data_IF_103485300242
#
_entry.id   IF_103485300242
#
_cell.length_a   1.000
_cell.length_b   1.000
_cell.length_c   1.000
_cell.angle_alpha   90.00
_cell.angle_beta   90.00
_cell.angle_gamma   90.00
#
_symmetry.space_group_name_H-M   'P 1'
#
loop_
_entity.id
_entity.type
_entity.pdbx_description
1 polymer ?
#
# COMPACT_ATOMS: atom_id res chain seq x y z
N UNK A 1 30.05 0.89 -3.78
CA UNK A 1 28.42 1.25 -3.19
C UNK A 1 27.75 0.31 -2.18
N UNK A 2 28.67 -1.31 -1.57
CA UNK A 2 28.54 -1.55 -0.52
C UNK A 2 28.85 -1.41 0.68
N UNK A 3 29.89 0.45 0.89
CA UNK A 3 29.87 0.27 1.87
C UNK A 3 29.42 1.01 3.08
N UNK A 4 27.38 1.03 2.76
CA UNK A 4 26.78 1.73 3.51
C UNK A 4 25.51 1.06 3.72
N UNK A 5 25.47 -0.34 3.83
CA UNK A 5 24.16 -1.54 3.26
C UNK A 5 23.69 -1.13 4.66
N UNK A 6 23.93 -0.59 5.98
CA UNK A 6 23.14 -0.70 7.17
C UNK A 6 22.30 0.77 7.35
N UNK A 7 23.22 1.49 6.64
CA UNK A 7 22.69 2.85 6.63
C UNK A 7 21.50 3.34 5.66
N UNK A 8 21.68 2.46 4.43
CA UNK A 8 20.66 2.20 3.78
C UNK A 8 19.13 2.10 3.86
N UNK A 9 19.88 0.29 4.50
CA UNK A 9 18.40 0.30 5.34
C UNK A 9 17.52 0.34 6.32
N UNK A 10 17.91 1.42 7.30
CA UNK A 10 17.97 2.25 8.31
C UNK A 10 17.34 3.16 7.78
N UNK A 11 17.31 3.85 6.98
CA UNK A 11 17.00 5.49 6.51
C UNK A 11 15.88 5.32 5.39
N UNK A 12 15.96 4.05 4.61
CA UNK A 12 15.18 4.34 3.84
C UNK A 12 14.21 2.89 3.38
N UNK A 13 14.25 1.87 4.14
CA UNK A 13 13.77 0.58 4.53
C UNK A 13 12.63 0.62 6.03
N UNK A 14 13.19 1.03 6.91
CA UNK A 14 12.29 1.17 8.14
C UNK A 14 11.71 2.06 7.71
N UNK A 15 11.31 3.44 7.72
CA UNK A 15 10.59 4.68 7.50
C UNK A 15 9.19 3.99 6.36
N UNK A 16 10.05 2.68 5.30
CA UNK A 16 9.08 2.62 4.08
C UNK A 16 8.02 1.34 5.23
N UNK A 17 8.76 0.82 5.69
CA UNK A 17 8.02 -0.49 6.49
C UNK A 17 7.23 0.36 7.22
N UNK A 18 7.13 1.34 8.03
CA UNK A 18 6.14 2.02 8.76
C UNK A 18 4.92 2.13 7.83
N UNK A 19 5.28 3.01 7.05
CA UNK A 19 4.63 3.25 6.11
C UNK A 19 3.10 2.65 5.41
N UNK A 20 4.04 1.66 4.78
CA UNK A 20 3.49 0.05 4.71
C UNK A 20 2.15 0.14 5.45
N UNK A 21 2.83 -0.44 6.63
CA UNK A 21 2.20 -1.31 7.73
C UNK A 21 0.98 -0.09 8.56
N UNK A 22 1.21 1.00 8.29
CA UNK A 22 0.24 1.95 8.74
C UNK A 22 -1.02 2.12 8.02
N UNK A 23 -0.37 1.95 6.57
CA UNK A 23 -1.67 2.15 5.46
C UNK A 23 -2.31 0.72 5.25
N UNK A 24 -1.70 -0.47 5.73
CA UNK A 24 -2.45 -2.13 5.58
C UNK A 24 -3.51 -1.51 7.33
N UNK A 25 -2.91 -1.23 8.69
CA UNK A 25 -4.06 -1.05 9.87
C UNK A 25 -5.60 -0.01 9.27
N UNK A 26 -4.84 1.13 8.43
CA UNK A 26 -5.78 1.96 7.68
C UNK A 26 -6.77 1.36 6.98
N UNK A 27 -6.78 0.79 6.33
CA UNK A 27 -7.54 -0.34 5.16
C UNK A 27 -8.52 -0.85 6.42
N UNK A 28 -8.27 -2.12 7.30
CA UNK A 28 -8.55 -2.60 8.07
C UNK A 28 -10.00 -1.90 8.68
N UNK A 29 -9.49 -0.54 9.34
CA UNK A 29 -10.05 0.66 10.46
C UNK A 29 -11.05 0.81 9.07
N UNK A 30 -10.59 1.56 8.13
CA UNK A 30 -11.81 1.94 7.34
C UNK A 30 -12.76 1.12 6.66
N UNK A 31 -12.47 -0.38 6.33
CA UNK A 31 -13.41 -1.26 6.34
C UNK A 31 -14.08 -1.46 7.19
N UNK A 32 -13.83 -1.43 8.38
CA UNK A 32 -14.62 -2.06 9.59
C UNK A 32 -15.74 -0.77 10.25
N UNK A 33 -15.32 0.46 9.71
CA UNK A 33 -15.53 1.48 10.20
C UNK A 33 -17.10 1.81 8.69
N UNK A 34 -16.97 1.67 7.70
CA UNK A 34 -17.57 1.52 6.28
C UNK A 34 -18.70 0.80 6.73
N UNK A 35 -18.10 -0.59 7.36
CA UNK A 35 -19.36 -1.95 7.76
C UNK A 35 -20.08 -1.57 8.79
N UNK A 36 -19.77 -0.66 9.72
CA UNK A 36 -20.25 -0.03 11.11
C UNK A 36 -21.63 0.87 10.76
N UNK A 37 -20.95 1.83 9.44
CA UNK A 37 -21.87 3.17 9.16
C UNK A 37 -23.38 2.29 8.01
N UNK A 38 -22.75 1.16 7.55
CA UNK A 38 -24.20 0.95 6.27
C UNK A 38 -24.95 0.14 7.38
N UNK A 39 -24.53 -0.34 8.51
CA UNK A 39 -25.55 -1.52 9.32
C UNK A 39 -26.00 -0.67 10.34
N UNK A 40 -25.49 0.42 11.29
CA UNK A 40 -26.15 1.18 12.28
C UNK A 40 -26.18 2.99 11.67
N UNK A 41 -26.18 3.47 10.34
CA UNK A 41 -26.52 4.46 10.36
C UNK A 41 -27.96 5.02 9.23
N UNK A 42 -28.29 5.54 10.01
CA UNK A 42 -29.52 6.50 8.88
C UNK A 42 -28.68 7.92 9.02
N UNK A 43 -28.40 7.77 7.55
CA UNK A 43 -27.90 9.11 7.22
C UNK A 43 -28.05 9.90 6.08
N UNK A 44 -28.53 11.13 6.24
CA UNK A 44 -28.98 11.48 4.38
C UNK A 44 -27.84 11.58 3.56
N UNK A 45 -26.85 11.35 4.04
CA UNK A 45 -25.79 11.70 3.05
C UNK A 45 -24.80 10.18 2.75
N UNK A 46 -25.11 9.10 3.23
CA UNK A 46 -24.52 7.99 3.16
C UNK A 46 -24.30 7.35 2.40
N UNK A 47 -24.26 7.81 1.11
CA UNK A 47 -24.20 7.12 -0.31
C UNK A 47 -22.54 8.17 -0.68
N UNK A 48 -22.89 9.34 -0.49
CA UNK A 48 -21.19 10.07 -0.68
C UNK A 48 -20.33 9.75 -0.11
N UNK A 49 -20.64 9.55 1.46
CA UNK A 49 -19.38 9.03 2.15
C UNK A 49 -18.95 7.81 2.16
N UNK A 50 -19.95 6.92 1.84
CA UNK A 50 -19.68 5.35 1.25
C UNK A 50 -18.43 5.56 0.04
N UNK A 51 -19.40 6.22 -0.29
CA UNK A 51 -18.33 6.60 -2.41
C UNK A 51 -16.88 6.95 -1.94
N UNK A 52 -16.82 7.95 -1.30
CA UNK A 52 -15.33 8.69 -0.59
C UNK A 52 -14.39 7.56 -0.23
N UNK A 53 -15.43 7.00 0.87
CA UNK A 53 -14.32 5.75 1.47
C UNK A 53 -14.29 5.06 0.66
N UNK A 54 -14.91 4.33 0.14
CA UNK A 54 -14.53 3.16 -1.22
C UNK A 54 -13.29 3.23 -1.87
N UNK A 55 -13.27 4.92 -2.62
CA UNK A 55 -12.42 5.22 -3.26
C UNK A 55 -11.03 5.31 -2.27
N UNK A 56 -10.99 5.79 -1.47
CA UNK A 56 -9.94 5.58 -0.75
C UNK A 56 -9.51 4.55 -0.36
N UNK A 57 -10.35 3.53 0.10
CA UNK A 57 -9.69 1.89 0.51
C UNK A 57 -9.00 1.17 -0.64
N UNK A 58 -9.65 1.35 -2.39
CA UNK A 58 -9.30 0.68 -3.17
C UNK A 58 -8.10 1.59 -3.43
N UNK A 59 -7.81 2.99 -3.14
CA UNK A 59 -6.65 3.84 -3.74
C UNK A 59 -5.30 2.72 -2.73
N UNK A 60 -5.88 2.72 -1.15
CA UNK A 60 -4.73 2.08 -0.37
C UNK A 60 -4.42 0.42 -0.64
N UNK A 61 -5.48 -0.22 -0.97
CA UNK A 61 -5.55 -1.73 -1.57
C UNK A 61 -4.11 -1.33 -3.16
N UNK A 62 -4.30 -0.68 -3.65
CA UNK A 62 -3.38 -0.82 -4.97
C UNK A 62 -2.40 -0.70 -4.30
N UNK A 63 -1.92 0.81 -3.69
CA UNK A 63 -0.84 0.83 -3.06
C UNK A 63 0.12 -0.31 -2.58
N UNK A 64 -0.78 -0.91 -1.69
CA UNK A 64 -0.14 -1.91 -0.62
C UNK A 64 -0.14 -3.50 -1.87
N UNK A 65 -0.58 -3.47 -2.89
CA UNK A 65 0.00 -4.64 -3.83
C UNK A 65 0.70 -3.92 -4.83
N UNK A 66 0.89 -2.84 -5.36
CA UNK A 66 2.01 -2.69 -5.82
C UNK A 66 3.42 -2.66 -5.09
N UNK A 67 3.50 -2.29 -3.82
CA UNK A 67 4.66 -2.44 -2.76
C UNK A 67 5.34 -3.49 -2.03
N UNK A 68 4.12 -4.39 -2.06
CA UNK A 68 4.27 -5.93 -1.25
C UNK A 68 5.73 -6.24 -1.99
N UNK A 69 5.85 -6.24 -2.99
CA UNK A 69 6.89 -7.01 -3.56
C UNK A 69 8.09 -6.67 -3.50
N UNK A 70 8.06 -4.65 -3.17
CA UNK A 70 9.50 -3.81 -2.54
C UNK A 70 9.77 -4.31 -1.19
N UNK A 71 8.61 -4.59 -0.37
CA UNK A 71 8.90 -4.90 1.06
C UNK A 71 9.65 -6.42 1.30
N UNK A 72 9.09 -7.38 -0.04
CA UNK A 72 9.72 -8.61 0.40
C UNK A 72 11.21 -8.64 -0.54
N UNK A 73 11.32 -8.01 -1.59
CA UNK A 73 12.76 -7.71 -1.83
C UNK A 73 13.62 -7.15 -1.00
N UNK A 74 13.34 -6.18 -0.17
CA UNK A 74 14.49 -5.06 1.03
C UNK A 74 14.01 -6.62 1.94
N UNK A 75 13.39 -7.56 2.28
CA UNK A 75 13.91 -8.66 3.40
C UNK A 75 14.57 -9.49 2.90
N UNK A 76 14.59 -9.39 1.94
CA UNK A 76 15.06 -11.04 1.53
C UNK A 76 16.38 -10.16 1.09
N UNK A 77 16.89 -9.14 1.01
CA UNK A 77 18.42 -8.59 0.16
C UNK A 77 18.97 -8.32 1.78
N UNK A 78 18.11 -7.84 3.39
CA UNK A 78 18.75 -7.89 4.36
C UNK A 78 19.12 -9.06 5.06
N UNK A 79 18.61 -10.22 4.28
CA UNK A 79 18.94 -12.37 4.71
C UNK A 79 19.85 -12.12 3.37
N UNK A 80 20.76 -11.38 2.61
CA UNK A 80 21.83 -11.51 1.60
C UNK A 80 21.03 -12.17 0.44
N UNK A 81 19.57 -12.39 0.33
CA UNK A 81 19.43 -12.96 -0.64
C UNK A 81 18.76 -12.22 -1.82
N UNK A 82 19.22 -12.18 -3.48
CA UNK A 82 19.05 -11.27 -4.22
C UNK A 82 18.21 -11.86 -5.59
N UNK A 83 16.72 -12.13 -5.33
CA UNK A 83 16.45 -12.80 -6.05
C UNK A 83 15.93 -12.16 -7.45
N UNK A 84 16.29 -12.55 -8.31
CA UNK A 84 15.72 -11.48 -9.86
C UNK A 84 14.59 -11.32 -9.96
N UNK A 85 13.12 -12.50 -9.60
CA UNK A 85 12.15 -12.44 -9.89
C UNK A 85 11.27 -11.13 -9.02
N UNK A 86 11.76 -10.98 -7.75
CA UNK A 86 11.45 -10.24 -6.46
C UNK A 86 11.93 -8.84 -7.57
N UNK A 87 13.44 -8.88 -7.44
CA UNK A 87 13.80 -7.31 -8.26
C UNK A 87 12.77 -6.84 -9.23
N UNK A 88 12.55 -7.89 -10.59
CA UNK A 88 11.74 -7.27 -11.46
C UNK A 88 10.40 -6.60 -11.12
N UNK A 89 9.77 -7.86 -9.98
CA UNK A 89 8.00 -8.05 -9.73
C UNK A 89 8.13 -6.07 -8.98
N UNK A 90 9.18 -6.01 -8.35
CA UNK A 90 9.44 -4.81 -7.40
C UNK A 90 9.44 -3.60 -8.32
N UNK A 91 10.17 -3.68 -9.28
CA UNK A 91 10.95 -2.80 -10.00
C UNK A 91 9.19 -2.18 -11.08
N UNK A 92 8.82 -3.23 -11.95
CA UNK A 92 7.52 -3.06 -12.57
C UNK A 92 6.65 -2.71 -11.92
N UNK A 93 5.85 -2.91 -10.84
CA UNK A 93 5.10 -2.57 -9.86
C UNK A 93 5.20 -0.86 -9.43
N UNK A 94 6.27 -1.37 -8.92
CA UNK A 94 6.65 0.49 -8.37
C UNK A 94 6.70 1.49 -9.68
N UNK A 95 6.80 1.67 -10.66
CA UNK A 95 6.50 2.20 -11.90
C UNK A 95 5.05 2.03 -12.21
N UNK A 96 4.63 1.03 -12.41
CA UNK A 96 2.68 1.13 -12.38
C UNK A 96 1.93 1.39 -11.72
N UNK A 97 2.55 1.57 -10.57
CA UNK A 97 1.76 2.26 -9.16
C UNK A 97 1.08 3.27 -9.73
N UNK A 98 1.54 4.48 -10.58
CA UNK A 98 0.65 5.77 -10.59
C UNK A 98 -0.12 5.49 -11.26
N UNK A 99 0.01 4.63 -12.78
CA UNK A 99 -0.95 4.04 -13.73
C UNK A 99 -2.45 3.42 -12.66
N UNK A 100 -1.79 2.51 -12.06
CA UNK A 100 -2.94 1.89 -11.35
C UNK A 100 -4.01 2.83 -10.48
N UNK A 101 -3.04 3.56 -9.58
CA UNK A 101 -3.57 4.57 -8.80
C UNK A 101 -4.63 5.61 -9.65
N UNK A 102 -4.19 6.06 -10.84
CA UNK A 102 -4.97 6.93 -11.57
C UNK A 102 -6.43 6.06 -12.37
N UNK A 103 -5.86 4.85 -12.60
CA UNK A 103 -7.36 3.73 -13.04
C UNK A 103 -8.53 4.07 -11.81
N UNK A 104 -7.54 3.34 -10.81
CA UNK A 104 -8.88 3.65 -9.34
C UNK A 104 -9.57 5.18 -9.05
N UNK A 105 -8.84 6.11 -9.24
CA UNK A 105 -9.53 6.93 -9.12
C UNK A 105 -10.08 8.03 -10.17
N UNK A 106 -9.97 7.43 -11.43
CA UNK A 106 -10.67 8.06 -12.71
C UNK A 106 -11.95 6.99 -12.84
N UNK A 107 -11.92 5.62 -13.07
CA UNK A 107 -12.64 5.15 -13.25
C UNK A 107 -14.06 4.08 -11.93
N UNK A 108 -13.73 4.89 -10.48
CA UNK A 108 -14.68 4.69 -9.13
C UNK A 108 -15.58 6.06 -8.95
#
# INVERSE_FOLDING_TARGET
GEQYTGYRFGLFYVPFFIIFAVSAILVGLTCHYTYQVIHKGVSDNKDKHITYQFKLVNYIIVFLVCWIFAVINRILNAFGLFPFVCNLLHTYLSVSHGFYASVIFIYN
#
